data_IF_284296869559
#
_entry.id   IF_284296869559
#
_cell.length_a   1.000
_cell.length_b   1.000
_cell.length_c   1.000
_cell.angle_alpha   90.00
_cell.angle_beta   90.00
_cell.angle_gamma   90.00
#
_symmetry.space_group_name_H-M   'P 1'
#
loop_
_entity.id
_entity.type
_entity.pdbx_description
1 polymer ?
#
# COMPACT_ATOMS: atom_id res chain seq x y z
N UNK A 1 31.36 11.17 1.84
CA UNK A 1 32.06 10.02 2.02
C UNK A 1 32.71 10.40 3.61
N UNK A 2 32.43 9.47 4.91
CA UNK A 2 32.75 10.03 6.07
C UNK A 2 34.22 9.44 5.81
N UNK A 3 35.33 10.10 6.83
CA UNK A 3 36.40 9.40 7.08
C UNK A 3 36.22 8.47 7.98
N UNK A 4 37.01 6.80 7.81
CA UNK A 4 37.07 5.78 8.57
C UNK A 4 36.91 6.29 9.76
N UNK A 5 37.46 7.38 10.46
CA UNK A 5 37.48 7.53 11.92
C UNK A 5 35.90 7.82 12.79
N UNK A 6 35.37 8.75 11.63
CA UNK A 6 33.79 8.80 11.64
C UNK A 6 33.06 7.51 12.20
N UNK A 7 33.44 6.40 11.01
CA UNK A 7 32.52 5.10 11.73
C UNK A 7 32.68 4.32 12.69
N UNK A 8 33.59 4.86 13.53
CA UNK A 8 34.27 4.57 14.70
C UNK A 8 33.45 4.51 16.36
N UNK A 9 32.73 5.98 15.77
CA UNK A 9 31.31 6.39 16.66
C UNK A 9 30.24 5.88 16.58
N UNK A 10 29.22 5.62 17.39
CA UNK A 10 27.96 5.32 17.57
C UNK A 10 27.14 6.47 16.63
N UNK A 11 27.52 7.75 16.52
CA UNK A 11 27.26 8.74 16.16
C UNK A 11 27.38 8.47 14.84
N UNK A 12 28.38 8.70 14.49
CA UNK A 12 28.65 8.19 13.01
C UNK A 12 28.32 7.12 12.15
N UNK A 13 27.94 5.82 13.05
CA UNK A 13 26.81 5.03 12.07
C UNK A 13 25.61 5.57 12.15
N UNK A 14 25.15 5.78 13.34
CA UNK A 14 23.78 6.49 13.11
C UNK A 14 23.37 7.47 11.75
N UNK A 15 24.61 8.35 11.45
CA UNK A 15 24.77 9.73 10.85
C UNK A 15 24.80 8.64 9.09
N UNK A 16 25.94 7.59 8.80
CA UNK A 16 25.88 6.67 7.83
C UNK A 16 23.98 5.67 7.66
N UNK A 17 24.11 5.29 8.88
CA UNK A 17 22.31 4.63 8.71
C UNK A 17 21.39 5.50 8.19
N UNK A 18 21.39 6.79 8.72
CA UNK A 18 20.22 7.86 7.94
C UNK A 18 20.58 8.00 6.67
N UNK A 19 21.90 7.92 6.19
CA UNK A 19 22.51 8.80 4.83
C UNK A 19 22.20 6.97 4.08
N UNK A 20 21.90 5.90 4.52
CA UNK A 20 22.22 4.42 3.60
C UNK A 20 20.77 4.72 3.07
N UNK A 21 21.26 3.90 1.91
CA UNK A 21 19.48 3.85 0.91
C UNK A 21 19.19 2.70 1.56
N UNK A 22 19.90 1.90 1.96
CA UNK A 22 19.16 0.51 2.85
C UNK A 22 18.77 0.83 3.69
N UNK A 23 18.57 1.98 4.76
CA UNK A 23 17.51 2.22 5.63
C UNK A 23 16.43 2.45 4.62
N UNK A 24 16.37 3.66 3.70
CA UNK A 24 15.32 4.15 2.99
C UNK A 24 14.29 2.90 2.27
N UNK A 25 15.19 1.69 2.00
CA UNK A 25 14.39 0.80 1.23
C UNK A 25 13.52 -0.14 2.33
N UNK A 26 13.73 0.05 3.91
CA UNK A 26 13.52 -1.13 5.82
C UNK A 26 12.65 0.25 5.08
N UNK A 27 12.76 1.10 5.46
CA UNK A 27 11.60 2.44 5.87
C UNK A 27 10.14 2.63 4.57
N UNK A 28 10.35 2.20 3.46
CA UNK A 28 9.48 1.91 2.48
C UNK A 28 9.10 0.75 3.04
N UNK A 29 9.39 -0.49 3.25
CA UNK A 29 9.07 -1.95 3.06
C UNK A 29 8.04 -1.77 4.76
N UNK A 30 8.56 -1.06 5.47
CA UNK A 30 7.95 -1.27 6.88
C UNK A 30 6.59 -0.51 6.52
N UNK A 31 6.64 0.86 5.58
CA UNK A 31 5.58 1.69 5.22
C UNK A 31 4.26 0.32 4.40
N UNK A 32 4.94 0.10 3.82
CA UNK A 32 4.21 -0.99 2.60
C UNK A 32 3.57 -1.98 3.49
N UNK A 33 4.14 -2.37 4.76
CA UNK A 33 3.85 -3.83 5.57
C UNK A 33 2.39 -3.33 6.24
N UNK A 34 2.77 -2.01 6.99
CA UNK A 34 2.05 -1.31 7.81
C UNK A 34 0.39 -0.98 7.37
N UNK A 35 0.63 -0.78 5.30
CA UNK A 35 -0.47 -0.24 4.91
C UNK A 35 -1.04 -1.70 4.51
N UNK A 36 -0.06 -2.37 4.00
CA UNK A 36 -0.97 -3.78 3.75
C UNK A 36 -1.80 -4.44 4.32
N UNK A 37 -1.52 -4.44 5.96
CA UNK A 37 -1.92 -4.85 7.02
C UNK A 37 -3.15 -4.25 7.91
N UNK A 38 -2.98 -2.74 7.31
CA UNK A 38 -4.01 -2.41 8.00
C UNK A 38 -5.32 -2.25 6.65
N UNK A 39 -4.76 -2.22 5.70
CA UNK A 39 -5.64 -2.80 4.45
C UNK A 39 -6.50 -4.06 4.42
N UNK A 40 -5.52 -4.87 5.30
CA UNK A 40 -6.18 -6.50 4.59
C UNK A 40 -7.22 -6.34 6.31
N UNK A 41 -6.98 -6.03 6.93
CA UNK A 41 -7.90 -6.13 8.61
C UNK A 41 -9.09 -5.12 8.33
N UNK A 42 -8.91 -4.19 7.69
CA UNK A 42 -10.40 -3.71 7.01
C UNK A 42 -11.10 -4.38 6.62
N UNK A 43 -10.47 -5.27 5.15
CA UNK A 43 -11.29 -5.91 4.39
C UNK A 43 -11.82 -7.18 5.09
N UNK A 44 -10.70 -7.97 6.59
CA UNK A 44 -11.25 -8.97 7.07
C UNK A 44 -12.42 -8.61 8.18
N UNK A 45 -12.49 -6.74 8.37
CA UNK A 45 -13.45 -6.53 9.06
C UNK A 45 -15.17 -6.10 8.29
N UNK A 46 -14.78 -5.83 7.13
CA UNK A 46 -15.88 -5.88 6.26
C UNK A 46 -16.47 -7.03 5.95
N UNK A 47 -15.87 -8.13 5.55
CA UNK A 47 -16.12 -9.71 5.42
C UNK A 47 -16.86 -10.39 6.96
N UNK A 48 -16.12 -10.30 7.56
CA UNK A 48 -16.55 -10.38 8.94
C UNK A 48 -18.05 -10.05 9.53
N UNK A 49 -18.24 -8.30 9.71
CA UNK A 49 -19.26 -8.17 9.78
C UNK A 49 -21.16 -8.69 8.98
N UNK A 50 -20.15 -9.06 7.27
CA UNK A 50 -20.99 -9.24 6.75
C UNK A 50 -21.57 -10.44 7.06
N UNK A 51 -20.38 -11.67 7.28
CA UNK A 51 -21.15 -13.39 7.34
C UNK A 51 -21.87 -13.24 9.04
N UNK A 52 -21.52 -12.69 9.53
CA UNK A 52 -21.82 -12.30 10.82
C UNK A 52 -23.78 -12.03 11.11
N UNK A 53 -23.91 -10.60 9.72
CA UNK A 53 -25.35 -10.53 8.95
C UNK A 53 -25.86 -11.50 8.27
N UNK A 54 -25.43 -12.89 8.21
CA UNK A 54 -25.87 -13.80 7.09
C UNK A 54 -25.96 -15.31 8.20
N UNK A 55 -25.19 -15.16 9.46
CA UNK A 55 -26.01 -16.15 10.65
C UNK A 55 -24.48 -17.04 10.56
N UNK A 56 -23.10 -16.89 9.71
CA UNK A 56 -22.03 -17.31 9.42
C UNK A 56 -20.99 -16.70 10.71
N UNK A 57 -19.58 -17.32 10.86
CA UNK A 57 -19.23 -16.94 11.63
C UNK A 57 -18.11 -15.53 11.58
N UNK A 58 -18.42 -14.91 12.36
CA UNK A 58 -17.09 -13.59 12.51
C UNK A 58 -15.94 -13.99 12.18
N UNK A 59 -15.31 -14.84 12.91
CA UNK A 59 -13.74 -15.29 12.97
C UNK A 59 -13.41 -15.79 11.73
N UNK A 60 -14.39 -16.44 10.96
CA UNK A 60 -13.50 -17.44 9.89
C UNK A 60 -13.82 -16.31 8.68
N UNK A 61 -14.76 -15.15 8.85
CA UNK A 61 -14.96 -14.20 7.46
C UNK A 61 -14.08 -13.20 7.66
N UNK A 62 -13.40 -12.75 9.63
CA UNK A 62 -12.46 -12.10 9.33
C UNK A 62 -10.79 -12.20 8.71
N UNK A 63 -10.61 -13.90 9.05
CA UNK A 63 -9.33 -14.35 8.64
C UNK A 63 -9.20 -14.59 6.85
N UNK A 64 -10.29 -14.82 6.56
CA UNK A 64 -10.51 -15.19 4.92
C UNK A 64 -10.76 -14.17 4.40
N UNK A 65 -11.39 -12.78 4.71
CA UNK A 65 -11.38 -11.15 4.06
C UNK A 65 -9.84 -10.78 4.28
N UNK A 66 -8.63 -10.97 5.73
CA UNK A 66 -8.03 -10.52 5.83
C UNK A 66 -6.71 -11.19 4.89
N UNK A 67 -6.82 -12.48 4.84
CA UNK A 67 -5.96 -13.07 4.30
C UNK A 67 -5.63 -13.10 2.62
N UNK A 68 -7.08 -12.82 2.13
CA UNK A 68 -7.27 -12.96 0.50
C UNK A 68 -6.75 -11.37 0.49
N UNK A 69 -6.86 -10.17 1.26
CA UNK A 69 -6.84 -9.14 1.03
C UNK A 69 -5.04 -9.16 1.14
N UNK A 70 -4.49 -9.85 2.07
CA UNK A 70 -3.15 -9.78 2.44
C UNK A 70 -2.33 -9.39 1.25
N UNK A 71 -2.63 -10.44 0.61
CA UNK A 71 -1.64 -11.09 -0.60
C UNK A 71 -1.36 -10.09 -1.86
N UNK A 72 -2.70 -9.68 -2.08
CA UNK A 72 -3.11 -8.83 -3.00
C UNK A 72 -2.36 -7.17 -2.48
N UNK A 73 -2.66 -6.79 -1.45
CA UNK A 73 -2.31 -5.55 -0.74
C UNK A 73 -0.45 -5.92 -1.22
N UNK A 74 0.22 -6.90 -0.58
CA UNK A 74 1.84 -7.06 -0.90
C UNK A 74 1.99 -7.20 -2.38
N UNK A 75 1.29 -7.32 -3.13
CA UNK A 75 1.67 -7.16 -4.65
C UNK A 75 1.05 -5.91 -5.33
N UNK A 76 0.01 -5.22 -4.92
CA UNK A 76 -0.08 -3.93 -5.12
C UNK A 76 0.99 -2.99 -4.54
N UNK A 77 1.38 -2.86 -3.08
CA UNK A 77 2.65 -2.45 -2.60
C UNK A 77 3.87 -2.79 -2.98
N UNK A 78 4.39 -3.60 -3.91
CA UNK A 78 5.73 -4.02 -4.91
C UNK A 78 5.31 -3.01 -5.99
N UNK A 79 4.27 -3.29 -6.58
CA UNK A 79 4.03 -2.73 -7.89
C UNK A 79 3.89 -1.37 -8.37
N UNK A 80 3.52 -0.76 -7.12
CA UNK A 80 3.01 1.14 -6.63
C UNK A 80 4.26 1.83 -6.84
N UNK A 81 5.11 2.16 -5.61
CA UNK A 81 6.49 2.27 -5.89
C UNK A 81 7.17 2.27 -7.24
N UNK A 82 7.32 1.16 -7.88
CA UNK A 82 7.50 1.19 -9.16
C UNK A 82 6.96 1.96 -10.15
N UNK A 83 5.78 1.48 -10.40
CA UNK A 83 4.86 2.91 -11.13
C UNK A 83 5.18 3.90 -11.07
N UNK A 84 4.89 4.77 -9.66
CA UNK A 84 5.48 5.88 -9.24
C UNK A 84 6.62 6.44 -9.86
N UNK A 85 7.51 5.81 -9.42
CA UNK A 85 9.00 5.84 -10.04
C UNK A 85 9.20 6.58 -11.45
N UNK A 86 8.62 5.40 -12.32
CA UNK A 86 8.62 5.19 -13.84
C UNK A 86 7.36 6.74 -14.25
N UNK A 87 6.23 7.24 -13.84
CA UNK A 87 5.62 7.93 -14.20
C UNK A 87 5.75 9.02 -14.08
N UNK A 88 6.52 9.38 -13.10
CA UNK A 88 6.90 10.44 -12.65
C UNK A 88 7.89 11.34 -13.62
N UNK A 89 8.69 10.51 -14.21
CA UNK A 89 9.13 11.46 -15.90
C UNK A 89 8.30 11.41 -16.59
N UNK A 90 6.99 11.44 -16.99
CA UNK A 90 5.81 11.80 -17.58
C UNK A 90 5.31 13.14 -17.58
N UNK A 91 5.14 14.04 -18.37
CA UNK A 91 4.31 15.24 -18.45
C UNK A 91 2.94 14.97 -17.66
N UNK A 92 2.40 13.92 -17.70
CA UNK A 92 0.83 13.39 -17.34
C UNK A 92 1.26 12.80 -16.29
N UNK A 93 2.14 12.77 -15.06
CA UNK A 93 2.72 12.13 -13.87
C UNK A 93 1.37 11.57 -13.12
N UNK A 94 0.35 12.88 -12.57
CA UNK A 94 -0.81 12.58 -12.06
C UNK A 94 -1.89 11.37 -12.11
N UNK A 95 -1.94 11.89 -13.69
CA UNK A 95 -3.37 11.17 -14.75
C UNK A 95 -2.83 9.85 -14.55
N UNK A 96 -1.36 9.81 -14.98
CA UNK A 96 -0.70 8.27 -15.10
C UNK A 96 -1.20 7.54 -13.90
N UNK A 97 -0.72 8.10 -12.68
CA UNK A 97 -0.82 7.43 -11.06
C UNK A 97 -2.16 6.85 -10.87
N UNK A 98 -3.21 7.84 -11.42
CA UNK A 98 -4.91 7.51 -11.44
C UNK A 98 -5.30 6.52 -12.17
N UNK A 99 -4.76 6.50 -13.32
CA UNK A 99 -5.13 5.62 -14.07
C UNK A 99 -4.63 4.17 -14.02
N UNK A 100 -3.35 4.12 -13.07
CA UNK A 100 -2.90 3.21 -12.67
C UNK A 100 -3.52 2.05 -11.55
N UNK A 101 -4.08 3.46 -10.58
CA UNK A 101 -4.78 2.93 -9.12
C UNK A 101 -5.84 2.46 -9.73
N UNK A 102 -6.84 2.87 -10.53
CA UNK A 102 -7.74 2.51 -10.91
C UNK A 102 -7.95 1.35 -11.53
N UNK A 103 -6.59 1.02 -12.40
CA UNK A 103 -6.40 -0.08 -12.95
C UNK A 103 -6.23 -1.16 -11.89
N UNK A 104 -5.21 -1.45 -10.71
CA UNK A 104 -5.54 -1.66 -9.50
C UNK A 104 -6.50 -2.52 -9.23
N UNK A 105 -7.30 -1.25 -8.67
CA UNK A 105 -8.57 -1.31 -7.92
C UNK A 105 -9.44 -2.49 -9.14
N UNK A 106 -9.51 -2.13 -10.51
CA UNK A 106 -10.62 -3.15 -10.84
C UNK A 106 -10.11 -4.17 -11.01
N UNK A 107 -8.68 -4.92 -11.27
CA UNK A 107 -8.24 -5.92 -11.08
C UNK A 107 -8.67 -6.72 -9.98
N UNK A 108 -8.69 -6.06 -8.50
CA UNK A 108 -8.91 -6.01 -7.08
C UNK A 108 -10.85 -6.67 -7.15
N UNK A 109 -11.25 -5.77 -7.75
CA UNK A 109 -12.07 -5.70 -7.77
C UNK A 109 -13.09 -7.29 -8.16
N UNK A 110 -12.43 -7.41 -9.71
CA UNK A 110 -12.51 -8.66 -10.33
C UNK A 110 -11.68 -9.72 -9.80
N UNK A 111 -11.18 -9.63 -8.81
CA UNK A 111 -10.39 -11.06 -8.19
C UNK A 111 -11.40 -11.51 -6.79
N UNK A 112 -11.95 -10.30 -6.55
CA UNK A 112 -12.79 -10.40 -4.51
C UNK A 112 -14.27 -10.93 -5.78
N UNK A 113 -14.67 -10.84 -6.74
CA UNK A 113 -15.62 -11.27 -7.62
C UNK A 113 -14.97 -13.30 -7.84
N UNK A 114 -14.20 -13.40 -7.73
CA UNK A 114 -13.42 -14.59 -8.81
C UNK A 114 -13.65 -15.55 -7.08
N UNK A 115 -13.21 -15.12 -6.41
CA UNK A 115 -13.26 -15.56 -5.12
C UNK A 115 -14.19 -15.85 -4.39
N UNK A 116 -15.77 -15.62 -4.85
CA UNK A 116 -16.97 -15.34 -4.48
C UNK A 116 -16.80 -14.78 -3.34
N UNK A 117 -16.69 -13.29 -2.89
CA UNK A 117 -16.82 -12.22 -2.12
C UNK A 117 -18.16 -12.05 -2.28
N UNK A 118 -19.43 -11.29 -1.23
CA UNK A 118 -20.19 -11.37 -2.16
C UNK A 118 -20.82 -10.29 -2.63
N UNK A 119 -20.01 -8.53 -1.94
CA UNK A 119 -20.20 -7.45 -2.14
C UNK A 119 -18.47 -6.84 -2.07
N UNK A 120 -17.99 -7.51 -3.58
CA UNK A 120 -16.52 -6.73 -4.15
C UNK A 120 -16.54 -5.46 -4.10
N UNK A 121 -17.80 -4.66 -4.37
CA UNK A 121 -17.37 -2.99 -4.92
C UNK A 121 -17.43 -2.96 -3.20
N UNK A 122 -18.13 -2.90 -2.37
CA UNK A 122 -18.68 -2.26 -1.59
C UNK A 122 -17.31 -2.40 -0.52
N UNK A 123 -16.66 -3.59 -0.19
CA UNK A 123 -15.58 -3.83 0.32
C UNK A 123 -14.18 -3.23 0.01
N UNK A 124 -14.75 -3.07 -1.35
CA UNK A 124 -12.93 -2.54 -1.99
C UNK A 124 -13.23 -0.81 -1.87
N UNK A 125 -14.66 -0.07 -1.67
CA UNK A 125 -15.22 1.12 -1.82
C UNK A 125 -13.64 1.93 -0.62
N UNK A 126 -14.27 1.43 0.90
CA UNK A 126 -13.25 2.44 1.48
C UNK A 126 -11.97 2.68 1.49
N UNK A 127 -10.91 1.00 1.37
CA UNK A 127 -9.74 1.50 0.97
C UNK A 127 -9.25 1.50 -0.03
N UNK A 128 -10.06 1.77 -1.29
CA UNK A 128 -10.33 2.81 -2.40
C UNK A 128 -9.86 4.14 -2.62
N UNK A 129 -10.98 4.59 -1.18
CA UNK A 129 -10.67 6.34 -1.41
C UNK A 129 -9.45 6.29 -0.50
N UNK A 130 -8.96 5.83 0.52
CA UNK A 130 -7.84 5.96 1.30
C UNK A 130 -6.57 5.79 0.75
N UNK A 131 -6.42 4.92 -0.22
CA UNK A 131 -5.52 4.62 -1.27
C UNK A 131 -5.28 5.99 -2.10
N UNK A 132 -6.36 6.10 -2.80
CA UNK A 132 -6.62 7.13 -3.92
C UNK A 132 -6.36 8.27 -3.18
N UNK A 133 -6.53 8.90 -2.13
CA UNK A 133 -6.27 10.01 -1.53
C UNK A 133 -4.79 9.99 -0.48
N UNK A 134 -4.34 8.86 -0.34
CA UNK A 134 -3.16 8.96 0.18
C UNK A 134 -2.26 9.03 -1.18
N UNK A 135 -1.96 8.44 -2.12
CA UNK A 135 -1.45 9.01 -3.45
C UNK A 135 -1.73 10.16 -3.83
N UNK A 136 -2.38 10.91 -4.10
CA UNK A 136 -2.76 11.97 -4.71
C UNK A 136 -2.11 12.97 -3.72
N UNK A 137 -2.29 12.89 -2.75
CA UNK A 137 -1.29 13.94 -0.98
C UNK A 137 0.55 13.40 -2.14
N UNK A 138 0.70 12.40 -1.70
CA UNK A 138 1.64 11.88 -1.85
C UNK A 138 2.23 12.62 -3.38
N UNK A 139 1.75 12.47 -4.53
CA UNK A 139 1.83 12.86 -5.90
C UNK A 139 2.13 14.41 -5.48
N UNK A 140 0.81 15.48 -5.28
CA UNK A 140 1.02 16.63 -5.19
C UNK A 140 1.93 17.07 -4.36
N UNK A 141 2.58 16.28 -2.93
CA UNK A 141 4.10 16.65 -2.28
C UNK A 141 5.32 16.72 -3.27
N UNK A 142 5.71 15.41 -4.08
CA UNK A 142 6.60 15.46 -4.92
C UNK A 142 6.66 16.19 -6.26
N UNK A 143 5.27 16.47 -6.53
CA UNK A 143 5.17 17.86 -7.99
C UNK A 143 5.71 18.77 -7.04
N UNK A 144 5.01 19.49 -5.71
CA UNK A 144 5.30 20.34 -5.37
C UNK A 144 7.00 21.01 -5.00
N UNK A 145 7.28 19.43 -3.79
CA UNK A 145 8.78 19.72 -3.53
C UNK A 145 10.23 19.54 -4.74
N UNK A 146 9.83 19.75 -5.70
CA UNK A 146 10.61 19.73 -7.05
C UNK A 146 10.69 21.03 -7.59
N UNK A 147 9.72 22.24 -7.33
CA UNK A 147 9.91 23.31 -6.88
C UNK A 147 10.88 24.40 -6.44
#
# INVERSE_FOLDING_TARGET
MLKLKDYLTKEGWKQDWEETRLKKVIDDIIIDLVYSAGSSAAAGLGNAVKESCQGESFTDGFWQGSTNHLALALIANIVHPFANSYFRKTKHYRLNVNLFLGSVFSVMISLHYFLGTYNPIEAMIPPGLAVTAITNIYVSKTQNGGK
#
